data_IF_334593813220
#
_entry.id   IF_334593813220
#
_cell.length_a   1.000
_cell.length_b   1.000
_cell.length_c   1.000
_cell.angle_alpha   90.00
_cell.angle_beta   90.00
_cell.angle_gamma   90.00
#
_symmetry.space_group_name_H-M   'P 1'
#
loop_
_entity.id
_entity.type
_entity.pdbx_description
1 polymer ?
#
# COMPACT_ATOMS: atom_id res chain seq x y z
N UNK A 1 2.71 20.16 -21.06
CA UNK A 1 2.01 20.94 -20.60
C UNK A 1 1.08 21.99 -21.76
N UNK A 2 1.60 21.23 -23.29
CA UNK A 2 0.49 21.65 -24.07
C UNK A 2 -0.20 20.25 -24.55
N UNK A 3 0.14 19.48 -24.42
CA UNK A 3 -0.18 17.38 -24.15
C UNK A 3 -1.65 17.46 -23.30
N UNK A 4 -0.96 17.85 -22.38
CA UNK A 4 -2.22 17.75 -21.06
C UNK A 4 -3.18 18.57 -21.10
N UNK A 5 -3.04 19.79 -21.92
CA UNK A 5 -4.42 20.87 -22.12
C UNK A 5 -5.47 20.06 -22.98
N UNK A 6 -4.79 19.79 -23.84
CA UNK A 6 -6.07 18.86 -24.92
C UNK A 6 -6.59 17.93 -24.83
N UNK A 7 -6.05 17.32 -23.86
CA UNK A 7 -6.73 15.97 -23.20
C UNK A 7 -7.60 16.16 -22.15
N UNK A 8 -7.31 17.39 -21.44
CA UNK A 8 -8.23 17.73 -20.85
C UNK A 8 -10.02 18.45 -21.42
N UNK A 9 -9.35 19.32 -22.36
CA UNK A 9 -10.06 19.81 -23.29
C UNK A 9 -11.28 18.58 -24.25
N UNK A 10 -10.29 17.44 -25.02
CA UNK A 10 -10.65 16.55 -25.76
C UNK A 10 -12.18 15.46 -24.20
N UNK A 11 -11.72 15.52 -23.00
CA UNK A 11 -12.37 14.99 -21.81
C UNK A 11 -13.60 15.58 -21.78
N UNK A 12 -13.75 16.69 -21.82
CA UNK A 12 -14.93 17.74 -21.52
C UNK A 12 -15.67 17.77 -22.65
N UNK A 13 -15.20 17.19 -23.82
CA UNK A 13 -15.81 17.15 -25.15
C UNK A 13 -16.24 15.69 -25.33
N UNK A 14 -16.10 14.89 -24.74
CA UNK A 14 -16.57 13.61 -24.71
C UNK A 14 -17.64 13.48 -23.66
N UNK A 15 -17.70 14.24 -22.26
CA UNK A 15 -18.72 14.48 -21.20
C UNK A 15 -19.60 14.62 -21.99
N UNK A 16 -20.10 15.88 -22.32
CA UNK A 16 -20.92 16.54 -23.10
C UNK A 16 -21.39 15.28 -24.12
N UNK A 17 -20.50 14.87 -24.79
CA UNK A 17 -20.88 13.88 -26.40
C UNK A 17 -21.77 12.55 -25.64
N UNK A 18 -21.50 11.89 -24.36
CA UNK A 18 -22.02 11.09 -23.29
C UNK A 18 -23.33 11.66 -23.19
N UNK A 19 -23.09 12.67 -22.15
CA UNK A 19 -24.43 13.57 -21.95
C UNK A 19 -25.66 13.61 -22.63
N UNK A 20 -25.61 13.84 -23.75
CA UNK A 20 -26.08 14.19 -24.99
C UNK A 20 -26.94 13.08 -25.44
N UNK A 21 -25.87 11.85 -25.46
CA UNK A 21 -26.56 10.60 -25.95
C UNK A 21 -27.39 10.17 -24.73
N UNK A 22 -27.48 10.26 -23.62
CA UNK A 22 -28.27 9.58 -22.53
C UNK A 22 -29.45 10.20 -22.64
N UNK A 23 -29.56 12.17 -22.72
CA UNK A 23 -30.57 12.50 -23.27
C UNK A 23 -31.08 12.43 -24.32
N UNK A 24 -30.57 12.00 -24.84
CA UNK A 24 -31.25 11.34 -26.71
C UNK A 24 -31.90 10.11 -26.00
N UNK A 25 -31.39 8.96 -25.58
CA UNK A 25 -31.89 7.54 -25.45
C UNK A 25 -32.95 7.70 -24.26
N UNK A 26 -32.73 8.82 -23.50
CA UNK A 26 -33.78 8.80 -21.91
C UNK A 26 -35.27 9.49 -23.10
N UNK A 27 -35.06 10.31 -24.15
CA UNK A 27 -36.04 10.79 -25.02
C UNK A 27 -36.90 10.05 -25.58
N UNK A 28 -36.16 9.14 -26.56
CA UNK A 28 -36.64 7.55 -26.79
C UNK A 28 -37.36 6.26 -26.37
N UNK A 29 -36.75 6.63 -25.40
CA UNK A 29 -37.79 5.57 -23.85
C UNK A 29 -38.71 6.24 -23.95
N UNK A 30 -39.01 7.35 -23.41
CA UNK A 30 -40.37 8.34 -23.11
C UNK A 30 -40.87 8.21 -24.36
N UNK A 31 -40.88 7.87 -25.32
CA UNK A 31 -41.91 8.39 -26.74
C UNK A 31 -42.07 9.63 -27.00
N UNK A 32 -41.10 10.70 -26.05
CA UNK A 32 -41.15 12.04 -26.54
C UNK A 32 -40.40 12.45 -27.86
N UNK A 33 -39.69 11.22 -28.72
CA UNK A 33 -38.66 11.98 -29.74
C UNK A 33 -39.18 12.06 -30.72
N UNK A 34 -38.17 13.40 -31.21
CA UNK A 34 -38.77 13.87 -32.95
C UNK A 34 -37.29 13.71 -33.31
N UNK A 35 -37.10 13.26 -34.74
CA UNK A 35 -35.92 12.91 -35.13
C UNK A 35 -35.18 14.67 -35.75
N UNK A 36 -33.82 14.50 -34.71
CA UNK A 36 -33.47 16.15 -35.00
C UNK A 36 -32.09 15.23 -35.41
N UNK A 37 -31.76 16.30 -36.28
CA UNK A 37 -30.66 16.48 -37.93
C UNK A 37 -29.21 15.98 -36.88
N UNK A 38 -29.25 16.03 -35.98
CA UNK A 38 -27.97 16.02 -34.70
C UNK A 38 -28.10 14.78 -34.04
N UNK A 39 -28.58 13.69 -34.57
CA UNK A 39 -28.99 12.10 -33.66
C UNK A 39 -27.50 11.55 -33.50
N UNK A 40 -27.45 11.63 -32.16
CA UNK A 40 -25.90 11.11 -31.86
C UNK A 40 -26.11 8.58 -32.18
N UNK A 41 -26.04 8.28 -32.84
CA UNK A 41 -25.82 7.07 -33.62
C UNK A 41 -25.09 6.64 -33.03
N UNK A 42 -24.59 5.36 -33.44
CA UNK A 42 -23.01 4.90 -33.23
C UNK A 42 -21.98 5.11 -34.02
N UNK A 43 -22.53 5.34 -35.33
CA UNK A 43 -21.51 5.68 -35.80
C UNK A 43 -20.68 7.21 -35.95
N UNK A 44 -21.58 8.25 -35.45
CA UNK A 44 -21.17 9.95 -35.00
C UNK A 44 -20.86 9.74 -33.56
N UNK A 45 -21.19 8.82 -32.82
CA UNK A 45 -20.69 8.10 -31.54
C UNK A 45 -19.05 7.77 -31.73
N UNK A 46 -18.57 6.98 -32.66
CA UNK A 46 -17.63 6.32 -32.69
C UNK A 46 -16.63 7.00 -33.36
N UNK A 47 -17.09 7.70 -34.63
CA UNK A 47 -16.37 9.21 -35.34
C UNK A 47 -15.72 9.95 -34.43
N UNK A 48 -16.85 10.37 -33.39
CA UNK A 48 -16.60 11.43 -32.51
C UNK A 48 -15.37 11.13 -31.76
N UNK A 49 -15.28 10.02 -31.37
CA UNK A 49 -14.46 9.68 -29.43
C UNK A 49 -13.35 9.18 -30.79
N UNK A 50 -13.35 8.94 -32.19
CA UNK A 50 -12.09 8.40 -32.43
C UNK A 50 -11.30 10.06 -33.08
N UNK A 51 -12.04 10.95 -33.05
CA UNK A 51 -11.06 12.28 -33.22
C UNK A 51 -11.16 13.05 -32.01
N UNK A 52 -11.51 12.14 -30.70
CA UNK A 52 -11.21 13.22 -29.45
C UNK A 52 -10.12 12.81 -28.85
N UNK A 53 -9.59 11.00 -29.22
CA UNK A 53 -8.89 10.54 -28.45
C UNK A 53 -8.21 9.57 -29.51
N UNK A 54 -7.92 9.56 -31.11
CA UNK A 54 -7.00 8.89 -31.88
C UNK A 54 -7.15 7.30 -31.37
N UNK A 55 -5.48 6.67 -31.54
CA UNK A 55 -5.08 5.73 -31.14
C UNK A 55 -5.03 5.32 -29.99
N UNK A 56 -5.98 6.20 -29.28
CA UNK A 56 -5.66 5.67 -27.79
C UNK A 56 -7.04 5.13 -27.03
N UNK A 57 -7.87 4.94 -27.84
CA UNK A 57 -8.86 4.23 -27.42
C UNK A 57 -9.01 2.89 -28.60
N UNK A 58 -9.55 1.76 -28.44
CA UNK A 58 -9.61 0.41 -29.31
C UNK A 58 -11.24 0.05 -29.38
N UNK A 59 -11.07 -0.05 -30.43
CA UNK A 59 -12.63 0.19 -31.38
C UNK A 59 -13.66 -0.64 -30.64
N UNK A 60 -13.32 -1.96 -30.33
CA UNK A 60 -13.95 -2.57 -29.01
C UNK A 60 -14.91 -1.96 -27.36
N UNK A 61 -13.51 -1.39 -27.41
CA UNK A 61 -14.12 -0.41 -26.03
C UNK A 61 -15.10 0.50 -26.27
N UNK A 62 -14.85 1.25 -27.32
CA UNK A 62 -15.99 2.11 -28.06
C UNK A 62 -17.54 1.72 -28.04
N UNK A 63 -17.22 0.27 -28.75
CA UNK A 63 -18.62 -0.67 -28.92
C UNK A 63 -19.34 -0.73 -27.63
N UNK A 64 -17.85 -1.57 -26.64
CA UNK A 64 -18.38 -1.75 -25.36
C UNK A 64 -19.33 -0.91 -24.43
N UNK A 65 -18.46 0.61 -24.71
CA UNK A 65 -19.00 1.53 -23.64
C UNK A 65 -20.99 2.36 -24.19
N UNK A 66 -20.73 2.49 -25.80
CA UNK A 66 -21.99 2.29 -26.33
C UNK A 66 -22.97 1.69 -25.97
N UNK A 67 -22.72 0.22 -25.94
CA UNK A 67 -23.82 -0.56 -25.68
C UNK A 67 -24.19 -0.33 -24.30
N UNK A 68 -23.61 -0.37 -23.38
CA UNK A 68 -23.64 -0.04 -21.68
C UNK A 68 -24.60 1.06 -21.50
N UNK A 69 -23.91 2.45 -22.35
CA UNK A 69 -24.64 3.91 -22.11
C UNK A 69 -26.13 3.53 -22.56
N UNK A 70 -26.18 2.43 -23.86
CA UNK A 70 -27.30 2.58 -24.38
C UNK A 70 -28.48 1.54 -23.11
N UNK A 71 -27.72 0.76 -22.62
CA UNK A 71 -28.84 -0.07 -21.90
C UNK A 71 -29.14 0.54 -20.66
N UNK A 72 -28.07 1.09 -19.63
CA UNK A 72 -28.33 1.74 -18.81
C UNK A 72 -27.65 2.63 -18.84
N UNK A 73 -28.69 3.70 -18.39
CA UNK A 73 -29.18 5.70 -18.72
C UNK A 73 -28.38 6.17 -17.66
N UNK A 74 -27.55 5.65 -16.66
CA UNK A 74 -26.80 6.01 -16.14
C UNK A 74 -25.46 6.66 -16.58
N UNK A 75 -24.56 7.81 -16.10
CA UNK A 75 -23.14 8.20 -16.46
C UNK A 75 -22.33 6.89 -15.97
N UNK A 76 -21.69 6.34 -17.26
CA UNK A 76 -21.10 5.44 -17.18
C UNK A 76 -19.67 5.84 -16.66
N UNK A 77 -18.74 5.49 -15.90
CA UNK A 77 -17.53 5.83 -15.65
C UNK A 77 -16.62 6.21 -16.73
N UNK A 78 -16.35 7.01 -17.20
CA UNK A 78 -15.83 7.00 -18.77
C UNK A 78 -14.02 6.71 -19.00
N UNK A 79 -13.66 6.17 -17.94
CA UNK A 79 -12.51 5.60 -17.58
C UNK A 79 -12.79 3.82 -18.41
N UNK A 80 -14.19 3.44 -18.29
CA UNK A 80 -13.99 1.98 -19.44
C UNK A 80 -13.83 2.14 -21.02
N UNK A 81 -13.88 3.58 -20.92
CA UNK A 81 -13.94 3.51 -22.96
C UNK A 81 -12.21 3.50 -23.13
N UNK A 82 -11.31 3.40 -22.12
CA UNK A 82 -9.84 3.26 -22.17
C UNK A 82 -9.73 1.57 -21.80
N UNK A 83 -10.94 1.09 -21.53
CA UNK A 83 -10.39 -0.47 -20.80
C UNK A 83 -10.23 -0.89 -19.90
N UNK A 84 -9.89 0.23 -18.92
CA UNK A 84 -10.00 0.45 -17.30
C UNK A 84 -11.09 -0.29 -16.71
N UNK A 85 -10.71 -1.10 -15.81
CA UNK A 85 -11.78 -2.25 -16.06
C UNK A 85 -12.50 -3.14 -16.41
N UNK A 86 -12.17 -3.62 -17.62
CA UNK A 86 -12.80 -4.68 -18.50
C UNK A 86 -12.22 -5.86 -17.80
N UNK A 87 -13.05 -7.13 -16.76
CA UNK A 87 -12.60 -7.84 -16.77
C UNK A 87 -12.52 -8.66 -17.67
N UNK A 88 -11.44 -8.85 -18.53
CA UNK A 88 -10.84 -10.34 -19.39
C UNK A 88 -10.58 -11.18 -19.04
N UNK A 89 -10.91 -12.54 -18.45
CA UNK A 89 -10.56 -14.02 -18.14
C UNK A 89 -10.02 -13.68 -19.95
N UNK A 90 -8.97 -14.44 -20.13
CA UNK A 90 -7.80 -14.88 -21.45
C UNK A 90 -7.19 -14.83 -21.83
N UNK A 91 -6.33 -15.03 -22.16
CA UNK A 91 -5.05 -14.55 -22.42
C UNK A 91 -4.59 -14.40 -24.06
N UNK A 92 -4.52 -13.08 -24.22
CA UNK A 92 -3.45 -12.94 -25.20
C UNK A 92 -2.36 -11.73 -25.36
N UNK A 93 -0.88 -12.18 -25.19
CA UNK A 93 0.33 -11.23 -24.98
C UNK A 93 0.10 -10.31 -26.12
N UNK A 94 0.48 -9.24 -25.99
CA UNK A 94 1.37 -7.71 -26.48
C UNK A 94 0.83 -6.23 -26.93
N UNK A 95 0.36 -6.02 -25.47
CA UNK A 95 0.24 -4.73 -25.48
C UNK A 95 1.21 -3.82 -25.82
N UNK A 96 1.34 -3.23 -27.02
CA UNK A 96 2.13 -1.85 -27.40
C UNK A 96 1.87 -0.93 -26.97
N UNK A 97 2.86 -0.19 -25.91
CA UNK A 97 3.28 0.80 -25.00
C UNK A 97 2.97 2.36 -25.35
N UNK A 98 2.23 1.97 -26.41
CA UNK A 98 2.10 3.05 -27.45
C UNK A 98 0.37 4.09 -27.23
N UNK A 99 -0.33 3.46 -26.86
CA UNK A 99 -1.68 3.42 -27.10
C UNK A 99 -2.37 3.55 -25.89
N UNK A 100 -1.57 3.61 -24.23
CA UNK A 100 -2.01 3.81 -23.32
C UNK A 100 -2.15 5.38 -22.56
N UNK A 101 -3.28 5.89 -22.87
CA UNK A 101 -3.61 7.26 -21.97
C UNK A 101 -3.19 6.92 -20.35
N UNK A 102 -3.29 5.66 -20.09
CA UNK A 102 -3.60 5.43 -18.34
C UNK A 102 -2.15 4.74 -18.36
N UNK A 103 -0.62 4.76 -18.03
CA UNK A 103 0.34 3.66 -17.71
C UNK A 103 -0.46 2.90 -16.42
N UNK A 104 -0.56 2.33 -16.61
CA UNK A 104 -1.48 1.08 -15.75
C UNK A 104 -0.42 0.15 -16.17
N UNK A 105 0.24 -0.27 -14.47
CA UNK A 105 1.13 -1.29 -14.33
C UNK A 105 0.75 -2.16 -15.07
N UNK A 106 1.29 -3.37 -15.71
CA UNK A 106 0.74 -4.68 -16.66
C UNK A 106 1.16 -5.74 -14.84
N UNK A 107 -0.23 -5.84 -14.72
CA UNK A 107 -0.19 -6.66 -13.42
C UNK A 107 0.82 -8.30 -13.41
N UNK A 108 1.51 -8.28 -13.12
CA UNK A 108 2.64 -9.04 -12.67
C UNK A 108 1.97 -10.26 -11.86
N UNK A 109 1.48 -11.53 -12.48
CA UNK A 109 0.98 -12.04 -11.07
C UNK A 109 2.14 -13.32 -11.10
N UNK A 110 2.34 -13.12 -9.78
CA UNK A 110 3.69 -14.31 -8.96
C UNK A 110 3.08 -15.61 -9.23
N UNK A 111 3.09 -16.22 -10.22
CA UNK A 111 2.39 -18.08 -10.42
C UNK A 111 3.57 -18.99 -9.96
N UNK A 112 3.39 -18.52 -8.37
CA UNK A 112 4.48 -19.78 -8.02
C UNK A 112 3.26 -20.65 -7.14
N UNK A 113 3.18 -21.83 -7.66
CA UNK A 113 2.83 -22.91 -6.87
C UNK A 113 2.69 -23.40 -6.02
N UNK A 114 3.84 -23.14 -5.06
CA UNK A 114 4.30 -23.88 -3.75
C UNK A 114 3.64 -23.06 -2.75
N UNK A 115 2.76 -22.32 -2.94
CA UNK A 115 2.31 -21.25 -1.86
C UNK A 115 0.86 -21.06 -2.07
N UNK A 116 0.15 -21.64 -1.99
CA UNK A 116 -1.79 -21.93 -2.18
C UNK A 116 -1.68 -21.13 -0.78
N UNK A 117 -1.75 -20.19 -0.33
CA UNK A 117 -1.89 -19.61 0.94
C UNK A 117 -3.58 -19.52 1.30
N UNK A 118 -4.58 -20.07 1.99
CA UNK A 118 -5.28 -20.10 2.45
C UNK A 118 -5.41 -18.79 3.51
N UNK A 119 -4.66 -17.65 3.69
CA UNK A 119 -4.37 -17.21 4.31
C UNK A 119 -4.46 -15.30 4.31
N UNK A 120 -4.76 -14.52 4.88
CA UNK A 120 -4.46 -12.77 4.61
C UNK A 120 -3.45 -12.59 4.88
N UNK A 121 -2.92 -11.74 3.61
CA UNK A 121 -1.21 -11.03 3.97
C UNK A 121 -1.99 -9.61 4.47
N UNK A 122 -1.07 -9.28 5.42
CA UNK A 122 -1.35 -8.04 6.15
C UNK A 122 -0.10 -7.15 5.98
N UNK A 123 0.55 -7.81 5.41
CA UNK A 123 1.97 -6.50 4.83
C UNK A 123 2.37 -6.91 3.60
N UNK A 124 3.24 -6.12 2.99
CA UNK A 124 3.62 -6.12 1.48
C UNK A 124 4.44 -5.23 1.45
N UNK A 125 5.99 -5.72 1.39
CA UNK A 125 7.05 -4.30 1.38
C UNK A 125 7.98 -4.87 0.06
N UNK A 126 8.31 -4.33 -0.90
CA UNK A 126 9.25 -3.95 -1.84
C UNK A 126 10.59 -3.07 -1.28
N UNK A 127 11.63 -4.29 -1.18
CA UNK A 127 13.31 -3.74 -0.93
C UNK A 127 13.50 -3.44 -2.19
N UNK A 128 13.73 -1.85 -2.95
CA UNK A 128 14.19 -1.80 -3.99
C UNK A 128 15.47 -1.67 -3.94
N UNK A 129 16.60 -2.03 -3.19
CA UNK A 129 17.85 -2.14 -2.94
C UNK A 129 18.26 -3.60 -3.56
N UNK A 130 17.28 -4.25 -2.70
CA UNK A 130 17.88 -5.70 -2.84
C UNK A 130 17.09 -6.55 -4.32
N UNK A 131 16.18 -5.99 -4.98
CA UNK A 131 14.80 -6.47 -5.79
C UNK A 131 13.89 -7.48 -5.49
N UNK A 132 13.87 -7.29 -3.44
CA UNK A 132 13.29 -8.50 -3.24
C UNK A 132 11.88 -7.97 -2.65
N UNK A 133 10.88 -8.80 -2.79
CA UNK A 133 9.32 -8.41 -2.22
C UNK A 133 9.32 -9.10 -1.12
N UNK A 134 8.94 -8.61 0.54
CA UNK A 134 8.78 -9.28 1.49
C UNK A 134 7.17 -9.42 1.40
N UNK A 135 6.74 -10.23 2.21
CA UNK A 135 5.44 -10.73 2.46
C UNK A 135 4.91 -11.31 3.49
N UNK A 136 4.10 -10.71 4.93
CA UNK A 136 3.56 -11.43 5.57
C UNK A 136 2.33 -11.80 6.10
N UNK A 137 2.19 -13.14 7.00
CA UNK A 137 0.79 -13.39 6.53
C UNK A 137 -0.14 -13.02 7.94
N UNK A 138 -0.92 -13.41 8.01
CA UNK A 138 -1.49 -13.35 9.12
C UNK A 138 -1.47 -14.21 10.08
N UNK A 139 -1.55 -15.74 9.89
CA UNK A 139 -0.84 -16.65 10.32
C UNK A 139 0.62 -17.00 10.73
N UNK A 140 1.10 -16.47 10.63
CA UNK A 140 2.72 -16.02 10.57
C UNK A 140 3.75 -16.29 9.95
N UNK A 141 3.72 -16.93 8.35
CA UNK A 141 4.11 -16.92 7.28
C UNK A 141 4.95 -15.97 6.98
N UNK A 142 6.46 -15.29 7.00
CA UNK A 142 6.79 -14.09 6.03
C UNK A 142 7.71 -14.91 5.11
N UNK A 143 8.03 -14.24 3.84
CA UNK A 143 7.90 -14.81 2.92
C UNK A 143 8.88 -14.03 1.64
N UNK A 144 10.02 -14.18 1.38
CA UNK A 144 10.64 -13.26 0.29
C UNK A 144 10.68 -13.70 -0.93
N UNK A 145 10.44 -13.23 -1.54
CA UNK A 145 10.28 -13.29 -3.67
C UNK A 145 11.13 -12.49 -4.23
N UNK A 146 12.11 -12.76 -4.81
CA UNK A 146 12.73 -12.51 -5.99
C UNK A 146 12.24 -12.16 -6.69
N UNK A 147 11.69 -10.93 -7.75
CA UNK A 147 10.51 -11.04 -8.64
C UNK A 147 9.33 -11.98 -8.39
N UNK A 148 9.89 -13.31 -9.54
CA UNK A 148 8.63 -14.05 -9.13
C UNK A 148 8.90 -15.53 -8.23
N UNK A 149 10.18 -15.95 -8.05
CA UNK A 149 10.63 -17.00 -7.70
C UNK A 149 10.78 -16.64 -5.76
N UNK A 150 10.10 -17.87 -5.36
CA UNK A 150 10.51 -17.45 -3.46
C UNK A 150 11.72 -17.79 -3.16
N UNK A 151 12.35 -16.77 -2.58
CA UNK A 151 13.61 -16.93 -2.42
C UNK A 151 13.86 -17.23 -0.92
N UNK A 152 12.92 -17.38 0.05
CA UNK A 152 13.01 -17.90 1.45
C UNK A 152 11.82 -17.55 2.40
N UNK A 153 11.73 -18.65 3.16
CA UNK A 153 10.40 -18.35 3.54
C UNK A 153 10.39 -19.21 5.45
N UNK A 154 10.30 -18.51 6.19
CA UNK A 154 9.92 -18.72 7.37
C UNK A 154 8.45 -18.74 8.15
N UNK A 155 8.32 -19.59 8.93
CA UNK A 155 6.61 -19.98 9.50
C UNK A 155 6.61 -19.88 10.79
N UNK A 156 6.15 -19.02 11.57
CA UNK A 156 6.40 -18.44 12.76
C UNK A 156 5.06 -19.82 13.49
N UNK A 157 4.26 -20.51 13.24
CA UNK A 157 3.52 -21.47 13.49
C UNK A 157 3.86 -21.73 15.16
N UNK A 158 5.31 -21.72 15.32
CA UNK A 158 5.76 -22.56 16.72
C UNK A 158 5.90 -21.17 17.95
N UNK A 159 6.13 -20.74 17.63
CA UNK A 159 5.95 -19.02 18.53
C UNK A 159 4.09 -19.80 19.08
N UNK A 160 4.55 -20.66 20.63
CA UNK A 160 3.16 -20.78 21.13
C UNK A 160 2.15 -19.86 21.32
N UNK A 161 2.28 -18.60 21.50
CA UNK A 161 1.25 -17.32 21.41
C UNK A 161 0.68 -16.98 19.87
N UNK A 162 -0.36 -17.49 20.21
CA UNK A 162 -1.09 -17.78 18.81
C UNK A 162 -1.31 -15.83 18.03
N UNK A 163 -0.51 -15.24 18.49
CA UNK A 163 -0.57 -14.25 18.05
C UNK A 163 -0.56 -13.58 16.32
N UNK A 164 -1.46 -12.94 15.95
CA UNK A 164 -1.63 -12.60 14.70
C UNK A 164 -0.78 -11.52 14.42
N UNK A 165 0.27 -11.26 12.61
CA UNK A 165 0.94 -10.51 12.36
C UNK A 165 0.26 -9.41 12.22
N UNK A 166 0.55 -8.17 12.54
CA UNK A 166 0.06 -6.98 11.89
C UNK A 166 0.80 -6.57 10.73
N UNK A 167 1.62 -6.60 11.20
CA UNK A 167 2.75 -5.47 9.80
C UNK A 167 4.31 -6.31 9.70
N UNK A 168 4.69 -5.70 8.97
CA UNK A 168 6.11 -6.20 8.45
C UNK A 168 6.47 -5.10 7.68
N UNK A 169 8.40 -4.38 8.06
CA UNK A 169 9.14 -4.32 6.73
C UNK A 169 10.56 -4.62 6.84
N UNK A 170 11.28 -3.95 6.45
CA UNK A 170 13.16 -4.44 5.99
C UNK A 170 13.68 -3.50 6.78
N UNK A 171 14.99 -3.76 7.95
CA UNK A 171 15.86 -3.20 8.69
C UNK A 171 17.29 -2.89 7.28
N UNK A 172 17.15 -1.68 6.77
CA UNK A 172 18.19 -2.06 5.55
C UNK A 172 19.91 -1.80 6.00
N UNK A 173 20.22 -1.27 7.09
CA UNK A 173 21.53 -1.06 7.82
C UNK A 173 21.82 -2.88 8.50
N UNK A 174 20.86 -3.12 9.39
CA UNK A 174 20.80 -4.65 9.90
C UNK A 174 21.06 -5.29 9.17
N UNK A 175 20.22 -5.46 7.55
CA UNK A 175 19.82 -6.52 6.79
C UNK A 175 18.87 -7.45 7.74
N UNK A 176 17.84 -7.00 8.60
CA UNK A 176 16.95 -7.96 9.14
C UNK A 176 15.09 -7.71 8.81
N UNK A 177 14.80 -8.47 8.31
CA UNK A 177 13.42 -8.35 8.28
C UNK A 177 12.13 -8.34 9.66
N UNK A 178 11.86 -7.43 9.55
CA UNK A 178 10.85 -6.88 11.23
C UNK A 178 9.20 -7.34 10.85
N UNK A 179 8.75 -8.20 11.71
CA UNK A 179 7.09 -8.24 11.71
C UNK A 179 7.02 -7.91 13.05
N UNK A 180 5.63 -7.29 13.29
CA UNK A 180 4.85 -6.79 14.63
C UNK A 180 3.61 -8.59 14.81
N UNK A 181 3.58 -8.54 15.61
CA UNK A 181 2.34 -9.50 15.93
C UNK A 181 1.63 -8.91 17.28
N UNK A 182 0.29 -8.75 17.57
CA UNK A 182 -0.31 -8.33 18.70
C UNK A 182 0.74 -7.57 19.68
N UNK A 183 1.42 -8.56 20.12
CA UNK A 183 2.06 -8.46 21.78
C UNK A 183 3.38 -8.57 21.54
N UNK A 184 4.17 -8.98 20.40
CA UNK A 184 5.58 -9.05 19.96
C UNK A 184 6.23 -8.67 18.81
N UNK A 185 7.35 -7.92 19.09
CA UNK A 185 8.22 -7.93 17.89
C UNK A 185 9.40 -8.78 17.17
N UNK A 186 9.39 -9.24 16.10
CA UNK A 186 9.92 -10.42 15.35
C UNK A 186 10.98 -10.02 14.74
N UNK A 187 12.27 -10.15 14.56
CA UNK A 187 13.21 -9.84 13.94
C UNK A 187 14.01 -11.12 13.59
N UNK A 188 13.64 -11.11 12.08
CA UNK A 188 14.53 -12.43 11.14
C UNK A 188 15.49 -11.88 10.65
N UNK A 189 16.74 -12.87 10.50
CA UNK A 189 18.32 -12.74 9.37
C UNK A 189 17.90 -13.81 8.28
N UNK A 190 17.20 -12.74 7.44
CA UNK A 190 16.78 -13.74 6.29
C UNK A 190 18.64 -14.07 5.20
N UNK A 191 19.82 -13.81 5.85
CA UNK A 191 20.61 -14.51 5.54
C UNK A 191 21.39 -15.72 6.41
N UNK A 192 20.64 -16.07 7.20
CA UNK A 192 21.14 -16.91 8.15
C UNK A 192 20.35 -18.52 7.39
N UNK A 193 21.61 -19.51 7.15
CA UNK A 193 21.39 -20.53 6.76
C UNK A 193 20.35 -21.24 6.88
N UNK A 194 19.54 -21.99 6.24
CA UNK A 194 18.47 -22.60 6.34
C UNK A 194 18.36 -23.94 8.17
N UNK A 195 19.57 -23.86 8.59
CA UNK A 195 19.66 -24.55 9.70
C UNK A 195 20.03 -24.29 10.20
N UNK A 196 20.20 -22.57 10.57
CA UNK A 196 20.20 -21.97 12.28
C UNK A 196 19.44 -20.71 11.39
N UNK A 197 18.36 -21.16 12.02
CA UNK A 197 17.21 -19.63 12.17
C UNK A 197 17.41 -19.31 12.96
N UNK A 198 18.03 -17.39 12.54
CA UNK A 198 18.57 -16.35 13.93
C UNK A 198 17.20 -15.54 14.11
N UNK A 199 16.37 -16.16 14.50
CA UNK A 199 15.18 -15.34 14.75
C UNK A 199 14.96 -15.06 15.91
N UNK A 200 15.07 -13.60 16.54
CA UNK A 200 14.46 -12.91 17.59
C UNK A 200 12.78 -12.51 17.71
N UNK A 201 12.65 -13.13 19.23
CA UNK A 201 11.23 -12.85 19.37
C UNK A 201 11.16 -11.61 20.89
N UNK A 202 11.16 -10.25 20.37
CA UNK A 202 11.36 -9.45 21.97
C UNK A 202 9.58 -9.37 22.28
N UNK A 203 9.28 -9.07 23.20
CA UNK A 203 8.81 -10.04 24.21
C UNK A 203 8.48 -9.61 25.37
N UNK A 204 7.28 -9.24 26.28
CA UNK A 204 6.74 -8.83 25.74
C UNK A 204 6.45 -7.14 25.58
N UNK A 205 5.18 -7.33 24.65
CA UNK A 205 4.58 -5.61 24.57
C UNK A 205 3.88 -5.02 25.52
N UNK A 206 3.56 -4.26 25.95
CA UNK A 206 2.10 -3.78 26.53
C UNK A 206 1.13 -3.47 25.87
N UNK A 207 1.04 -2.98 24.68
CA UNK A 207 -0.38 -2.80 24.33
C UNK A 207 0.00 -3.50 22.98
N UNK A 208 -1.28 -3.59 21.83
CA UNK A 208 -1.39 -4.49 20.88
C UNK A 208 -1.04 -3.65 19.94
N UNK A 209 -0.08 -4.01 19.09
CA UNK A 209 0.91 -3.35 17.82
C UNK A 209 -0.38 -3.73 16.88
N UNK A 210 -0.01 -3.01 15.95
CA UNK A 210 -1.16 -2.76 15.19
C UNK A 210 -0.59 -2.45 13.67
N UNK A 211 0.70 -1.69 13.83
CA UNK A 211 1.49 -1.42 12.56
C UNK A 211 3.08 -1.08 12.66
N UNK A 212 3.84 -1.32 11.79
CA UNK A 212 5.27 -0.71 11.89
C UNK A 212 5.86 0.18 10.44
N UNK A 213 6.73 0.40 10.95
CA UNK A 213 7.91 0.92 9.55
C UNK A 213 9.04 1.18 10.49
N UNK A 214 10.06 1.17 9.89
CA UNK A 214 11.52 1.22 9.79
C UNK A 214 11.63 2.67 9.26
N UNK A 215 12.99 3.14 10.05
CA UNK A 215 13.43 4.22 10.25
C UNK A 215 14.61 4.26 9.81
N UNK A 216 14.85 4.95 8.63
CA UNK A 216 16.38 5.03 8.38
C UNK A 216 17.11 6.76 8.28
N UNK A 217 17.52 6.77 9.35
CA UNK A 217 18.45 8.15 9.61
C UNK A 217 19.84 7.66 8.79
N UNK A 218 19.86 8.97 8.27
CA UNK A 218 21.04 8.94 7.18
C UNK A 218 22.34 8.54 7.92
N UNK A 219 22.78 8.83 9.21
CA UNK A 219 23.67 9.38 9.81
C UNK A 219 24.32 8.27 10.72
N UNK A 220 24.03 7.22 10.50
CA UNK A 220 24.58 5.46 11.38
C UNK A 220 24.39 4.21 10.69
N UNK A 221 25.77 4.21 10.43
CA UNK A 221 25.98 2.82 9.92
C UNK A 221 26.18 1.87 11.60
N UNK A 222 25.24 0.78 11.05
CA UNK A 222 25.26 -0.16 12.14
C UNK A 222 23.95 -0.24 13.13
N UNK A 223 23.03 1.13 12.46
CA UNK A 223 22.01 1.00 13.54
C UNK A 223 20.57 1.30 12.82
N UNK A 224 19.60 0.70 13.13
CA UNK A 224 17.87 1.04 12.38
C UNK A 224 17.42 1.05 13.77
N UNK A 225 16.27 1.71 13.57
CA UNK A 225 14.78 2.06 14.38
C UNK A 225 13.80 1.36 13.43
N UNK A 226 12.89 1.29 14.54
CA UNK A 226 11.46 0.68 14.21
C UNK A 226 10.16 1.62 15.11
N UNK A 227 9.27 2.58 13.70
CA UNK A 227 8.49 2.94 14.44
C UNK A 227 7.11 1.55 14.64
N UNK A 228 6.44 1.64 15.59
CA UNK A 228 5.55 1.20 15.69
C UNK A 228 4.07 1.91 16.22
N UNK A 229 3.06 1.43 15.95
CA UNK A 229 1.56 2.17 16.57
C UNK A 229 1.12 1.09 17.34
N UNK A 230 0.06 1.35 18.44
CA UNK A 230 -0.72 0.42 18.82
C UNK A 230 -2.61 1.06 19.00
N UNK A 231 -3.31 -0.03 19.59
CA UNK A 231 -4.60 0.05 20.06
C UNK A 231 -4.92 0.99 21.05
N UNK A 232 -4.09 1.57 21.83
CA UNK A 232 -3.66 3.01 22.68
C UNK A 232 -3.71 4.09 22.25
N UNK A 233 -3.17 4.61 21.06
CA UNK A 233 -2.76 5.57 20.52
C UNK A 233 -1.42 5.84 20.68
N UNK A 234 -0.32 5.08 21.00
CA UNK A 234 0.73 5.46 21.58
C UNK A 234 1.43 4.83 20.23
N UNK A 235 2.24 5.96 19.77
CA UNK A 235 3.47 5.25 19.06
C UNK A 235 5.06 5.11 19.52
N UNK A 236 5.48 3.95 19.51
CA UNK A 236 6.54 3.78 19.45
C UNK A 236 7.89 3.99 18.72
N UNK A 237 9.07 4.20 19.09
CA UNK A 237 10.61 4.00 18.55
C UNK A 237 10.94 3.13 19.44
N UNK A 238 11.58 1.86 18.70
CA UNK A 238 12.35 0.87 18.99
C UNK A 238 13.74 0.94 17.94
N UNK A 239 14.96 1.04 19.34
CA UNK A 239 16.03 1.33 18.38
C UNK A 239 16.88 0.08 18.37
N UNK A 240 17.43 -0.44 17.52
CA UNK A 240 18.06 -1.92 17.69
C UNK A 240 19.77 -1.61 16.41
N UNK A 241 21.03 -2.45 17.55
CA UNK A 241 21.77 -2.38 16.93
C UNK A 241 22.54 -3.69 16.54
N UNK A 242 23.55 -4.23 16.23
CA UNK A 242 24.00 -4.95 16.27
C UNK A 242 24.94 -6.05 17.01
N UNK A 243 25.16 -4.98 18.14
CA UNK A 243 25.15 -5.58 19.43
C UNK A 243 24.05 -6.63 20.23
N UNK A 244 23.38 -5.65 20.32
CA UNK A 244 22.01 -6.39 20.55
C UNK A 244 21.56 -7.80 20.65
N UNK A 245 21.81 -8.25 19.27
CA UNK A 245 21.68 -9.41 18.61
C UNK A 245 23.19 -10.27 19.02
N UNK A 246 24.50 -10.04 19.08
CA UNK A 246 25.68 -10.07 19.73
C UNK A 246 25.93 -10.63 21.26
N UNK A 247 25.82 -10.07 21.77
CA UNK A 247 25.96 -9.63 23.09
C UNK A 247 24.91 -10.56 23.86
N UNK A 248 23.80 -11.10 23.01
CA UNK A 248 22.54 -12.14 23.26
C UNK A 248 22.63 -13.27 23.28
N UNK A 249 23.59 -13.42 22.27
CA UNK A 249 24.14 -14.90 21.72
C UNK A 249 24.36 -15.66 23.00
N UNK A 250 25.06 -15.36 23.76
CA UNK A 250 26.52 -15.97 24.46
C UNK A 250 25.52 -16.62 25.92
N UNK A 251 24.33 -15.51 26.18
CA UNK A 251 23.81 -16.18 27.09
C UNK A 251 22.18 -17.32 26.98
N UNK A 252 22.14 -17.62 25.39
CA UNK A 252 21.45 -18.54 24.91
C UNK A 252 21.52 -19.84 25.02
N UNK A 253 21.07 -21.13 25.97
CA UNK A 253 21.50 -22.20 25.52
C UNK A 253 20.70 -22.58 24.57
N UNK A 254 21.70 -23.52 23.35
CA UNK A 254 21.74 -23.94 22.56
C UNK A 254 20.56 -25.19 22.61
N UNK A 255 19.60 -24.96 21.67
CA UNK A 255 18.40 -25.48 21.42
C UNK A 255 17.00 -25.17 20.31
N UNK A 256 16.69 -24.13 20.66
CA UNK A 256 15.78 -23.55 19.86
C UNK A 256 16.06 -22.19 18.61
N UNK A 257 14.88 -22.66 17.60
CA UNK A 257 14.73 -22.07 16.36
C UNK A 257 14.66 -19.97 16.62
N UNK A 258 14.19 -20.04 17.95
CA UNK A 258 13.31 -18.85 18.39
C UNK A 258 14.59 -18.21 19.39
N UNK A 259 14.73 -17.00 19.37
CA UNK A 259 15.56 -16.59 20.50
C UNK A 259 15.01 -15.79 20.82
N UNK A 260 14.22 -15.70 22.22
CA UNK A 260 13.51 -14.86 23.17
C UNK A 260 14.25 -13.75 24.09
N UNK A 261 13.96 -12.69 23.38
CA UNK A 261 14.30 -11.43 24.38
C UNK A 261 13.42 -10.62 25.19
N UNK A 262 13.97 -10.14 26.35
CA UNK A 262 12.87 -9.22 26.71
C UNK A 262 13.18 -7.77 26.44
N UNK A 263 11.93 -7.49 25.96
CA UNK A 263 11.54 -6.32 25.90
C UNK A 263 12.13 -5.07 26.88
N UNK A 264 12.54 -5.10 28.38
CA UNK A 264 12.75 -4.25 28.99
C UNK A 264 14.13 -3.79 28.59
N UNK A 265 15.25 -4.81 28.68
CA UNK A 265 16.57 -5.26 27.71
C UNK A 265 16.96 -4.17 26.15
N UNK A 266 15.42 -2.97 26.17
CA UNK A 266 15.92 -2.31 24.80
C UNK A 266 15.33 -0.97 25.25
N UNK A 267 15.74 -0.28 24.66
CA UNK A 267 15.80 1.60 24.50
C UNK A 267 14.42 1.35 23.88
N UNK A 268 12.89 1.37 24.22
CA UNK A 268 11.63 1.58 23.71
C UNK A 268 11.66 3.11 24.05
N UNK A 269 11.36 3.66 23.43
CA UNK A 269 10.47 5.17 23.73
C UNK A 269 9.24 5.21 23.16
N UNK A 270 8.55 5.64 24.05
CA UNK A 270 6.90 5.89 23.91
C UNK A 270 5.81 7.13 24.13
N UNK A 271 4.76 7.42 23.06
CA UNK A 271 4.41 8.57 23.28
C UNK A 271 2.75 8.42 23.13
N UNK A 272 1.95 8.50 23.65
CA UNK A 272 0.99 9.17 23.24
C UNK A 272 0.33 10.51 22.41
N UNK A 273 -0.06 9.60 20.85
CA UNK A 273 0.02 10.79 20.12
C UNK A 273 -1.71 10.97 19.72
N UNK A 274 -2.51 10.14 19.71
CA UNK A 274 -3.78 9.59 19.19
C UNK A 274 -4.53 9.34 20.13
N UNK A 275 -6.37 9.34 20.05
CA UNK A 275 -6.82 9.05 21.74
C UNK A 275 -7.69 7.94 20.74
N UNK A 276 -7.43 7.26 20.00
CA UNK A 276 -7.79 6.15 19.16
C UNK A 276 -6.79 5.37 18.85
N UNK A 277 -6.92 3.84 17.96
CA UNK A 277 -6.13 3.19 17.38
C UNK A 277 -5.19 3.70 16.33
N UNK A 278 -3.62 3.58 16.56
CA UNK A 278 -2.94 3.97 15.64
C UNK A 278 -2.66 2.97 14.36
N UNK A 279 -3.71 3.23 13.33
CA UNK A 279 -4.10 2.88 12.16
C UNK A 279 -3.00 2.82 11.12
N UNK A 280 -1.65 3.46 11.25
CA UNK A 280 -0.61 3.48 10.48
C UNK A 280 0.29 4.41 11.00
N UNK A 281 1.76 4.11 11.09
CA UNK A 281 2.92 4.63 10.73
C UNK A 281 3.83 4.67 9.64
N UNK A 282 4.36 5.83 9.08
CA UNK A 282 5.22 5.87 8.01
C UNK A 282 6.30 6.96 8.98
N UNK A 283 7.74 6.57 8.36
CA UNK A 283 9.12 7.61 8.28
C UNK A 283 8.77 7.92 6.54
N UNK A 284 8.87 9.46 6.67
CA UNK A 284 9.38 9.63 4.79
C UNK A 284 10.49 10.77 5.01
N UNK A 285 11.45 9.82 4.73
CA UNK A 285 13.03 10.14 5.08
C UNK A 285 12.97 11.17 4.06
N UNK A 286 12.29 11.80 2.86
CA UNK A 286 12.30 13.05 2.32
C UNK A 286 11.94 14.23 2.99
N UNK A 287 11.59 14.20 4.20
CA UNK A 287 10.93 15.01 5.19
C UNK A 287 11.80 15.17 6.20
N UNK A 288 12.16 14.02 6.52
CA UNK A 288 12.65 13.65 8.01
C UNK A 288 12.34 13.59 9.01
N UNK A 289 10.66 13.47 8.63
CA UNK A 289 10.07 13.50 9.53
C UNK A 289 8.84 11.89 9.66
N UNK A 290 8.41 11.20 10.50
CA UNK A 290 7.39 10.78 10.54
C UNK A 290 5.99 10.91 10.69
N UNK A 291 5.09 10.17 10.20
CA UNK A 291 3.81 10.35 10.37
C UNK A 291 2.92 9.16 10.76
N UNK A 292 2.05 9.61 11.75
CA UNK A 292 1.23 8.69 12.41
C UNK A 292 -0.40 9.09 12.19
N UNK A 293 -1.69 8.24 11.96
CA UNK A 293 -2.58 8.42 11.59
C UNK A 293 -3.70 7.40 12.65
N UNK A 294 -4.47 8.09 12.87
CA UNK A 294 -5.64 7.29 13.65
C UNK A 294 -7.36 7.81 12.91
N UNK A 295 -8.31 7.12 13.14
CA UNK A 295 -10.04 7.00 13.02
C UNK A 295 -10.59 8.51 14.21
N UNK A 296 -9.43 8.94 15.19
CA UNK A 296 -9.87 10.22 15.92
C UNK A 296 -10.21 10.92 15.04
N UNK A 297 -11.30 11.71 14.88
CA UNK A 297 -11.25 13.03 14.78
C UNK A 297 -10.55 13.91 15.02
N UNK A 298 -10.26 14.39 16.15
CA UNK A 298 -9.77 15.43 17.11
C UNK A 298 -8.53 15.59 16.34
N UNK A 299 -7.30 14.23 16.79
CA UNK A 299 -5.75 13.94 16.44
C UNK A 299 -5.77 12.91 15.25
N UNK A 300 -6.51 13.21 13.53
CA UNK A 300 -6.35 12.47 13.00
C UNK A 300 -4.77 12.03 12.45
N UNK A 301 -4.10 12.81 12.41
CA UNK A 301 -2.89 12.87 11.65
C UNK A 301 -2.03 13.52 12.07
N UNK A 302 -0.72 12.85 12.54
CA UNK A 302 0.29 13.68 13.21
C UNK A 302 2.10 13.67 12.30
N UNK A 303 2.79 14.64 12.28
CA UNK A 303 3.26 14.83 10.96
C UNK A 303 4.60 15.25 11.98
N UNK A 304 5.55 15.02 11.85
CA UNK A 304 6.56 15.96 13.11
C UNK A 304 8.09 14.60 12.86
N UNK A 305 9.40 15.61 13.35
CA UNK A 305 10.53 14.79 13.49
C UNK A 305 10.43 14.35 14.61
N UNK A 306 11.16 12.86 14.36
CA UNK A 306 11.12 11.99 15.38
C UNK A 306 11.36 12.26 17.15
N UNK A 307 12.71 12.77 16.94
CA UNK A 307 13.20 13.73 18.01
C UNK A 307 11.60 14.36 19.27
N UNK A 308 10.29 14.54 18.11
CA UNK A 308 9.23 14.70 19.31
C UNK A 308 8.59 13.74 19.72
N UNK A 309 9.15 11.92 19.94
CA UNK A 309 8.75 11.13 20.28
C UNK A 309 10.14 11.30 22.09
N UNK A 310 11.20 12.21 21.80
CA UNK A 310 11.96 12.23 22.67
C UNK A 310 11.81 13.13 23.85
N UNK A 311 11.57 14.36 23.16
CA UNK A 311 10.89 15.65 23.90
C UNK A 311 10.13 16.40 24.57
N UNK A 312 9.17 14.96 23.93
CA UNK A 312 7.34 15.53 24.29
C UNK A 312 6.79 17.09 24.34
N UNK A 313 7.43 17.47 23.19
CA UNK A 313 7.15 19.19 22.94
C UNK A 313 6.02 18.89 22.31
N UNK A 314 4.95 19.49 21.55
CA UNK A 314 3.63 19.93 21.17
C UNK A 314 3.99 19.54 19.28
N UNK A 315 3.14 18.36 19.09
CA UNK A 315 3.37 18.00 18.04
C UNK A 315 2.45 18.41 16.62
N UNK A 316 2.91 18.64 15.18
CA UNK A 316 2.36 18.80 14.25
C UNK A 316 0.86 17.62 13.55
N UNK A 317 0.02 18.36 14.27
CA UNK A 317 -1.52 17.21 14.26
C UNK A 317 -2.25 18.22 13.22
N UNK A 318 -3.04 17.36 12.96
CA UNK A 318 -4.47 17.61 11.98
C UNK A 318 -5.48 16.86 12.33
N UNK A 319 -6.49 17.15 12.01
CA UNK A 319 -8.11 16.96 12.30
C UNK A 319 -8.97 16.78 11.10
N UNK A 320 -8.85 15.98 11.00
CA UNK A 320 -10.47 14.98 9.57
C UNK A 320 -11.31 14.57 10.46
N UNK A 321 -12.46 15.33 10.14
CA UNK A 321 -13.36 14.56 10.85
C UNK A 321 -13.83 13.49 10.81
N UNK A 322 -13.65 12.91 9.71
CA UNK A 322 -13.95 11.18 9.95
C UNK A 322 -13.10 10.41 10.27
N UNK A 323 -11.70 10.82 10.59
CA UNK A 323 -10.07 10.54 10.82
C UNK A 323 -9.36 10.05 9.91
N UNK A 324 -8.10 9.27 9.72
CA UNK A 324 -7.10 9.01 8.69
C UNK A 324 -6.93 7.33 9.21
N UNK A 325 -7.27 6.87 7.47
CA UNK A 325 -7.14 5.34 8.22
C UNK A 325 -5.54 5.20 7.19
N UNK A 326 -5.68 5.54 6.15
CA UNK A 326 -3.88 5.26 5.25
C UNK A 326 -3.40 6.72 5.07
N UNK A 327 -1.67 7.04 4.72
CA UNK A 327 -1.54 8.44 4.31
C UNK A 327 -0.35 8.32 3.48
N UNK A 328 0.06 8.72 2.30
CA UNK A 328 1.11 8.87 1.82
C UNK A 328 2.04 10.02 1.58
N UNK A 329 3.03 9.99 1.08
CA UNK A 329 4.01 11.37 0.62
C UNK A 329 4.03 11.19 -0.70
N UNK A 330 4.21 11.82 -1.62
CA UNK A 330 4.70 12.10 -2.76
C UNK A 330 5.86 13.39 -2.78
N UNK A 331 6.88 12.94 -2.88
CA UNK A 331 7.96 13.44 -3.20
C UNK A 331 7.99 14.83 -4.55
N UNK A 332 7.49 14.32 -5.66
CA UNK A 332 7.98 15.14 -6.51
C UNK A 332 6.82 16.18 -6.70
N UNK A 333 5.24 15.86 -6.01
CA UNK A 333 4.34 17.02 -5.99
C UNK A 333 4.77 17.59 -4.68
N UNK A 334 5.34 17.08 -4.15
CA UNK A 334 5.80 17.79 -2.18
C UNK A 334 3.91 17.51 -1.29
N UNK A 335 3.39 16.52 -1.85
CA UNK A 335 2.22 16.38 -0.97
C UNK A 335 1.60 15.22 -0.01
N UNK A 336 0.86 16.04 0.73
CA UNK A 336 1.02 14.59 1.78
C UNK A 336 -0.63 14.04 1.31
N UNK A 337 -1.12 12.79 0.97
CA UNK A 337 -2.77 12.35 0.59
C UNK A 337 -2.95 11.59 1.81
N UNK A 338 -3.92 11.76 2.36
CA UNK A 338 -4.60 10.84 3.37
C UNK A 338 -5.74 10.13 3.02
N UNK A 339 -5.78 9.20 3.38
CA UNK A 339 -7.33 8.59 2.85
C UNK A 339 -8.16 7.96 4.25
N UNK A 340 -9.33 8.24 4.64
CA UNK A 340 -10.45 7.99 5.68
C UNK A 340 -11.31 7.50 5.24
#
# INVERSE_FOLDING_TARGET
ALESLDFKNSLEQFQKLVEKMIIQKTKERSGLYTEEDDEIDYDKFYKTTRALFGSAVKDHNIQAFFRKTVNNLDMPDWLEIFGCFTGESGGLLSQSKESMVFLVSEKKQITDSVVKRKDVIKGIVKVSHLDFTITASQKGVITIFNNQKILLWVSLYFLQDTAWITGCDFLPQLKYVVAVTESTVIVWDYKSEENKNNCYVIKPMKNCLLCVCTVTPSDHLAKDSILMGDDKGYVYLLTLTSDDFIMKQYKAEKESQFRVLDSENFNILKRKLHDDWVGRVKYISALKCFGSCSLDSLRSFVLDDIKRLEDNLPVREFSVPRGVNAFTYCGKAKVVVTGG
#
